data_IF_982453598319
#
_entry.id   IF_982453598319
#
_cell.length_a   1.000
_cell.length_b   1.000
_cell.length_c   1.000
_cell.angle_alpha   90.00
_cell.angle_beta   90.00
_cell.angle_gamma   90.00
#
_symmetry.space_group_name_H-M   'P 1'
#
loop_
_entity.id
_entity.type
_entity.pdbx_description
1 polymer ?
#
# COMPACT_ATOMS: atom_id res chain seq x y z
N UNK A 1 -9.89 8.89 -3.53
CA UNK A 1 -8.95 8.24 -4.29
C UNK A 1 -9.12 8.02 -5.12
N UNK A 2 -9.16 8.57 -6.20
CA UNK A 2 -9.56 8.69 -7.65
C UNK A 2 -8.78 8.61 -8.62
N UNK A 3 -7.53 7.89 -7.86
CA UNK A 3 -5.87 7.43 -8.58
C UNK A 3 -5.98 5.88 -9.17
N UNK A 4 -6.80 5.16 -8.82
CA UNK A 4 -6.54 3.52 -8.12
C UNK A 4 -7.25 2.94 -9.82
N UNK A 5 -8.29 3.43 -10.26
CA UNK A 5 -8.67 2.89 -11.15
C UNK A 5 -7.71 2.87 -12.69
N UNK A 6 -6.84 3.95 -12.68
CA UNK A 6 -6.32 4.64 -14.11
C UNK A 6 -4.99 3.54 -14.48
N UNK A 7 -4.11 2.95 -13.09
CA UNK A 7 -3.36 2.36 -13.29
C UNK A 7 -3.07 0.79 -12.53
N UNK A 8 -4.85 0.53 -12.28
CA UNK A 8 -4.80 -1.22 -12.40
C UNK A 8 -4.69 -1.67 -13.96
N UNK A 9 -5.22 -1.16 -15.05
CA UNK A 9 -5.56 -1.44 -16.27
C UNK A 9 -4.25 -2.02 -17.20
N UNK A 10 -3.05 -1.98 -16.43
CA UNK A 10 -2.06 -2.28 -17.00
C UNK A 10 -0.63 -3.30 -16.03
N UNK A 11 -1.76 -3.73 -14.97
CA UNK A 11 -1.32 -4.48 -13.64
C UNK A 11 -1.76 -5.74 -13.55
N UNK A 12 -0.93 -7.00 -13.66
CA UNK A 12 -1.53 -8.07 -13.86
C UNK A 12 -2.80 -8.55 -12.52
N UNK A 13 -3.72 -9.07 -12.66
CA UNK A 13 -4.93 -9.66 -11.41
C UNK A 13 -4.20 -10.07 -10.24
N UNK A 14 -3.06 -10.64 -10.33
CA UNK A 14 -2.20 -11.02 -8.99
C UNK A 14 -1.70 -9.82 -8.07
N UNK A 15 -1.18 -8.99 -9.18
CA UNK A 15 -0.50 -7.94 -8.98
C UNK A 15 -1.65 -6.77 -8.07
N UNK A 16 -2.42 -6.65 -8.33
CA UNK A 16 -4.08 -6.21 -7.89
C UNK A 16 -4.68 -6.18 -7.18
N UNK A 17 -4.66 -7.86 -7.12
CA UNK A 17 -4.93 -8.45 -5.54
C UNK A 17 -4.36 -8.03 -4.51
N UNK A 18 -3.10 -8.56 -5.03
CA UNK A 18 -1.89 -7.57 -3.29
C UNK A 18 -1.93 -6.55 -3.16
N UNK A 19 -1.91 -5.54 -3.94
CA UNK A 19 -2.28 -4.15 -3.61
C UNK A 19 -3.38 -3.88 -2.95
N UNK A 20 -5.04 -4.28 -2.88
CA UNK A 20 -5.97 -4.12 -2.54
C UNK A 20 -5.40 -4.52 -0.81
N UNK A 21 -5.20 -5.98 -0.71
CA UNK A 21 -5.05 -6.35 0.12
C UNK A 21 -3.95 -5.41 1.13
N UNK A 22 -3.05 -5.10 0.88
CA UNK A 22 -2.09 -4.32 1.09
C UNK A 22 -2.72 -2.33 1.74
N UNK A 23 -3.77 -2.14 0.84
CA UNK A 23 -4.50 -0.96 1.71
C UNK A 23 -5.67 -1.37 2.29
N UNK A 24 -5.72 -2.81 2.51
CA UNK A 24 -6.88 -2.97 3.42
C UNK A 24 -6.37 -3.41 4.62
N UNK A 25 -5.05 -4.22 4.99
CA UNK A 25 -4.23 -3.89 6.30
C UNK A 25 -3.80 -2.78 6.62
N UNK A 26 -3.50 -1.50 5.54
CA UNK A 26 -2.85 -0.63 6.09
C UNK A 26 -3.81 0.78 6.56
N UNK A 27 -5.03 0.21 5.88
CA UNK A 27 -6.55 0.66 6.75
C UNK A 27 -6.57 0.39 7.63
N UNK A 28 -6.86 -0.54 8.26
CA UNK A 28 -7.06 -2.02 9.07
C UNK A 28 -5.68 -1.21 10.95
N UNK A 29 -4.77 -0.84 10.29
CA UNK A 29 -3.44 -0.92 11.26
C UNK A 29 -3.99 0.75 11.73
N UNK A 30 -4.17 1.11 11.32
CA UNK A 30 -4.58 2.81 11.58
C UNK A 30 -6.00 3.02 12.35
N UNK A 31 -6.84 2.10 11.72
CA UNK A 31 -8.31 2.00 12.32
C UNK A 31 -9.37 3.69 11.36
N UNK A 32 -8.35 3.77 10.12
CA UNK A 32 -8.78 5.22 9.59
C UNK A 32 -8.92 4.60 7.88
N UNK A 33 -10.59 5.25 7.09
CA UNK A 33 -10.15 5.27 5.90
C UNK A 33 -9.02 5.75 4.95
N UNK A 34 -8.84 4.89 4.47
CA UNK A 34 -7.28 5.12 3.65
C UNK A 34 -7.36 6.24 2.42
N UNK A 35 -7.76 7.16 2.79
CA UNK A 35 -8.25 8.60 2.70
C UNK A 35 -7.57 9.52 3.02
N UNK A 36 -7.89 9.04 4.18
CA UNK A 36 -7.46 10.37 5.52
C UNK A 36 -5.64 9.82 5.65
N UNK A 37 -5.31 8.67 5.34
CA UNK A 37 -4.31 8.89 5.42
C UNK A 37 -2.75 9.44 4.70
N UNK A 38 -1.99 10.00 5.17
CA UNK A 38 -0.90 10.82 4.01
C UNK A 38 0.76 10.09 4.21
N UNK A 39 1.40 10.99 4.15
CA UNK A 39 2.54 10.16 3.69
C UNK A 39 3.50 9.99 4.65
N UNK A 40 3.35 10.42 5.52
CA UNK A 40 3.47 10.05 7.29
C UNK A 40 3.25 8.61 7.80
N UNK A 41 1.94 8.48 7.55
CA UNK A 41 1.59 7.17 8.02
C UNK A 41 1.63 6.10 6.90
N UNK A 42 2.18 6.52 5.78
CA UNK A 42 2.61 5.56 4.76
C UNK A 42 3.94 5.30 4.84
N UNK A 43 4.71 6.34 6.03
CA UNK A 43 6.51 5.68 5.52
C UNK A 43 6.46 5.12 7.24
N UNK A 44 5.70 5.43 7.74
CA UNK A 44 5.31 4.39 9.36
C UNK A 44 5.28 3.17 8.93
N UNK A 45 4.28 3.07 8.21
CA UNK A 45 3.76 1.63 7.93
C UNK A 45 4.41 1.21 7.09
N UNK A 46 5.46 1.34 6.17
CA UNK A 46 6.11 1.11 5.17
C UNK A 46 7.36 -0.04 5.90
N UNK A 47 8.16 0.78 6.90
CA UNK A 47 8.61 0.82 7.87
C UNK A 47 8.25 -0.23 8.84
N UNK A 48 7.26 -0.09 9.52
CA UNK A 48 6.64 -1.71 9.90
C UNK A 48 6.27 -2.57 9.11
N UNK A 49 6.17 -2.66 8.13
CA UNK A 49 6.31 -3.63 7.14
C UNK A 49 7.57 -4.31 7.21
N UNK A 50 8.49 -3.61 6.81
CA UNK A 50 9.73 -4.24 7.10
C UNK A 50 10.56 -5.17 8.55
N UNK A 51 10.16 -3.95 9.31
CA UNK A 51 10.59 -4.63 10.37
C UNK A 51 9.98 -5.43 11.09
N UNK A 52 8.70 -5.42 11.14
CA UNK A 52 7.88 -6.41 12.03
C UNK A 52 7.38 -7.35 10.88
N UNK A 53 6.67 -7.01 9.56
CA UNK A 53 6.63 -8.25 8.58
C UNK A 53 7.32 -9.13 8.16
N UNK A 54 8.58 -8.95 8.35
CA UNK A 54 10.15 -8.30 7.83
C UNK A 54 9.91 -9.28 6.06
N UNK A 55 9.25 -8.18 5.42
CA UNK A 55 8.96 -8.01 4.11
C UNK A 55 10.53 -7.65 3.17
N UNK A 56 10.45 -7.96 2.11
CA UNK A 56 11.36 -7.72 1.12
C UNK A 56 11.62 -6.42 1.02
N UNK A 57 12.68 -5.96 0.77
CA UNK A 57 12.53 -4.03 0.48
C UNK A 57 12.07 -3.63 -0.82
N UNK A 58 12.75 -5.02 -1.84
CA UNK A 58 11.56 -4.36 -3.06
C UNK A 58 9.91 -5.05 -2.94
N UNK A 59 9.42 -5.60 -2.29
CA UNK A 59 8.21 -5.65 -1.83
C UNK A 59 7.31 -4.27 -1.26
N UNK A 60 8.17 -3.58 -0.66
CA UNK A 60 8.04 -2.13 0.12
C UNK A 60 7.82 -1.37 -0.53
N UNK A 61 8.86 -1.05 -1.38
CA UNK A 61 9.09 -0.11 -2.31
C UNK A 61 7.81 -0.14 -3.61
N UNK A 62 7.63 -1.28 -3.76
CA UNK A 62 6.31 -1.68 -4.96
C UNK A 62 5.29 -1.73 -4.32
N UNK A 63 5.16 -1.39 -2.98
CA UNK A 63 3.80 -0.53 -2.31
C UNK A 63 3.80 0.84 -1.75
N UNK A 64 5.08 0.99 -1.78
CA UNK A 64 5.38 2.57 -1.74
C UNK A 64 5.20 4.05 -2.82
N UNK A 65 5.42 3.32 -3.87
CA UNK A 65 4.88 3.26 -5.16
C UNK A 65 3.29 3.36 -5.87
N UNK A 66 2.92 2.17 -5.28
CA UNK A 66 1.46 2.54 -5.47
C UNK A 66 0.78 3.08 -4.72
N UNK A 67 0.80 3.80 -3.43
CA UNK A 67 0.70 4.54 -2.15
C UNK A 67 0.56 6.14 -3.01
N UNK A 68 1.58 6.65 -3.71
CA UNK A 68 1.85 7.98 -4.02
C UNK A 68 1.44 8.17 -5.99
N UNK A 69 1.28 6.75 -6.47
CA UNK A 69 0.54 6.86 -7.83
C UNK A 69 -0.85 6.78 -7.50
#
# INVERSE_FOLDING_TARGET
>A
MNYIDKNLSHNTPKTIKNYIRHISDFAKYYNKSPELLREKEIHEYLHYCIIKKKLSESTVNYMGLLFIT
#
